data_IF_931549690211
#
_entry.id   IF_931549690211
#
_cell.length_a   1.000
_cell.length_b   1.000
_cell.length_c   1.000
_cell.angle_alpha   90.00
_cell.angle_beta   90.00
_cell.angle_gamma   90.00
#
_symmetry.space_group_name_H-M   'P 1'
#
loop_
_entity.id
_entity.type
_entity.pdbx_description
1 polymer ?
#
# COMPACT_ATOMS: atom_id res chain seq x y z
N UNK A 1 -15.59 20.94 13.40
CA UNK A 1 -14.69 20.14 11.94
C UNK A 1 -13.60 19.23 12.92
N UNK A 2 -13.30 18.19 12.46
CA UNK A 2 -11.91 17.03 12.46
C UNK A 2 -11.33 17.96 11.87
N UNK A 3 -9.93 17.72 12.64
CA UNK A 3 -8.45 18.04 12.12
C UNK A 3 -8.57 17.17 10.71
N UNK A 4 -7.83 18.13 9.80
CA UNK A 4 -7.33 17.72 8.29
C UNK A 4 -5.91 17.01 7.79
N UNK A 5 -5.14 16.57 7.64
CA UNK A 5 -4.17 16.55 7.12
C UNK A 5 -4.08 16.04 5.10
N UNK A 6 -3.46 16.72 4.41
CA UNK A 6 -3.45 16.12 3.22
C UNK A 6 -1.79 15.79 2.88
N UNK A 7 -1.79 14.86 2.60
CA UNK A 7 -0.45 13.69 2.07
C UNK A 7 -0.28 13.63 0.72
N UNK A 8 1.03 13.44 -0.02
CA UNK A 8 1.01 12.32 -0.88
C UNK A 8 2.84 12.07 -0.95
N UNK A 9 3.29 11.34 -1.66
CA UNK A 9 4.65 11.46 -2.07
C UNK A 9 5.61 12.73 -2.18
N UNK A 10 5.26 13.94 -3.02
CA UNK A 10 5.48 14.71 -3.27
C UNK A 10 5.68 16.21 -2.49
N UNK A 11 5.18 15.90 -1.11
CA UNK A 11 4.55 16.77 0.04
C UNK A 11 5.60 17.45 0.16
N UNK A 12 5.66 18.91 0.84
CA UNK A 12 6.32 19.90 1.15
C UNK A 12 7.17 19.51 2.62
N UNK A 13 8.08 19.27 3.44
CA UNK A 13 8.45 19.38 4.72
C UNK A 13 7.72 20.85 5.06
N UNK A 14 6.80 20.47 5.94
CA UNK A 14 6.25 21.89 6.48
C UNK A 14 5.55 21.18 7.88
N UNK A 15 4.77 22.42 8.20
CA UNK A 15 4.31 22.25 10.17
C UNK A 15 3.29 21.70 9.71
N UNK A 16 2.40 20.97 10.73
CA UNK A 16 1.03 20.48 10.95
C UNK A 16 0.27 21.34 10.76
N UNK A 17 -0.53 21.56 9.58
CA UNK A 17 -2.06 22.13 9.11
C UNK A 17 -1.69 23.61 7.93
N UNK A 18 -0.20 23.74 7.68
CA UNK A 18 0.15 24.18 7.16
C UNK A 18 0.20 23.52 5.27
N UNK A 19 -0.65 22.41 5.37
CA UNK A 19 -0.47 21.91 3.83
C UNK A 19 -1.66 22.58 3.23
N UNK A 20 -1.56 22.30 1.94
CA UNK A 20 -2.65 22.51 0.57
C UNK A 20 -3.41 21.51 1.19
N UNK A 21 -4.55 22.46 1.37
CA UNK A 21 -6.00 21.48 1.98
C UNK A 21 -6.23 21.01 2.82
N UNK A 22 -5.08 21.27 4.16
CA UNK A 22 -5.48 21.03 5.77
C UNK A 22 -5.94 21.88 6.34
N UNK A 23 -7.09 21.47 7.45
CA UNK A 23 -7.27 22.03 8.07
C UNK A 23 -7.08 21.87 9.73
N UNK A 24 -6.83 22.67 10.44
CA UNK A 24 -6.10 22.34 11.88
C UNK A 24 -6.66 23.29 13.03
N UNK A 25 -7.33 22.67 13.89
CA UNK A 25 -8.39 23.41 14.74
C UNK A 25 -7.11 23.97 15.57
N UNK A 26 -6.13 23.06 16.15
CA UNK A 26 -4.95 23.88 17.31
C UNK A 26 -3.41 23.39 16.93
N UNK A 27 -2.39 23.96 16.31
CA UNK A 27 -1.41 22.85 15.40
C UNK A 27 -0.69 22.52 16.87
N UNK A 28 -0.65 23.35 17.82
CA UNK A 28 0.25 22.84 19.07
C UNK A 28 -0.16 21.23 19.33
N UNK A 29 -1.36 20.50 19.39
CA UNK A 29 -2.07 19.62 19.30
C UNK A 29 -0.71 18.60 18.70
N UNK A 30 0.16 18.62 17.63
CA UNK A 30 1.11 18.64 16.81
C UNK A 30 2.06 18.58 16.69
N UNK A 31 3.01 19.20 17.99
CA UNK A 31 4.06 19.16 18.53
C UNK A 31 5.31 17.78 18.00
N UNK A 32 4.48 16.84 18.27
CA UNK A 32 5.51 15.98 17.94
C UNK A 32 5.40 15.04 16.44
N UNK A 33 4.40 15.24 16.16
CA UNK A 33 4.21 15.22 14.65
C UNK A 33 4.81 16.22 13.79
N UNK A 34 5.08 17.50 14.15
CA UNK A 34 6.06 18.71 13.69
C UNK A 34 7.67 18.43 14.12
N UNK A 35 7.98 17.93 14.53
CA UNK A 35 9.42 17.37 15.15
C UNK A 35 10.11 16.53 13.79
N UNK A 36 9.13 16.06 13.31
CA UNK A 36 9.51 14.41 12.19
C UNK A 36 9.78 15.12 10.88
N UNK A 37 10.82 15.38 10.11
CA UNK A 37 10.70 15.80 9.18
C UNK A 37 10.24 14.88 7.94
N UNK A 38 9.38 15.52 6.93
CA UNK A 38 8.71 15.17 5.65
C UNK A 38 7.57 13.95 5.97
N UNK A 39 6.84 14.38 7.30
CA UNK A 39 6.13 12.95 8.04
C UNK A 39 5.13 12.71 6.95
N UNK A 40 4.26 14.02 6.11
CA UNK A 40 3.69 14.04 5.29
C UNK A 40 3.93 12.83 4.04
N UNK A 41 5.25 12.78 3.71
CA UNK A 41 5.79 12.22 2.84
C UNK A 41 6.06 10.41 2.87
N UNK A 42 6.17 10.46 4.54
CA UNK A 42 6.02 9.29 5.45
C UNK A 42 4.74 8.38 5.25
N UNK A 43 3.84 8.77 5.28
CA UNK A 43 2.27 8.11 4.85
C UNK A 43 1.93 8.00 3.67
N UNK A 44 2.71 8.05 2.93
CA UNK A 44 2.70 7.84 1.53
C UNK A 44 2.97 6.18 0.79
N UNK A 45 2.09 5.44 0.36
CA UNK A 45 2.37 3.92 -0.08
C UNK A 45 3.76 4.16 -0.76
N UNK A 46 4.59 5.07 -1.33
CA UNK A 46 5.58 5.33 -2.17
C UNK A 46 6.59 5.79 -1.25
N UNK A 47 6.64 5.36 0.29
CA UNK A 47 7.28 6.22 1.06
C UNK A 47 8.30 4.76 0.99
N UNK A 48 9.96 4.55 1.00
CA UNK A 48 10.68 3.77 1.01
C UNK A 48 11.03 3.42 3.03
N UNK A 49 9.98 2.64 3.13
CA UNK A 49 10.42 1.25 4.86
C UNK A 49 10.68 0.54 4.47
N UNK A 50 11.87 -0.54 4.27
CA UNK A 50 11.39 -2.46 4.16
C UNK A 50 10.99 -2.76 5.10
N UNK A 51 9.87 -3.56 5.23
CA UNK A 51 9.43 -4.61 6.04
C UNK A 51 9.37 -5.79 5.66
N UNK A 52 9.16 -6.58 6.81
CA UNK A 52 8.55 -8.29 5.99
C UNK A 52 7.05 -8.71 5.93
N UNK A 53 6.59 -9.32 5.10
CA UNK A 53 5.06 -9.81 4.77
C UNK A 53 5.08 -10.57 4.35
N UNK A 54 4.54 -11.95 4.63
CA UNK A 54 4.22 -12.93 3.52
C UNK A 54 5.16 -13.43 3.34
N UNK A 55 6.30 -14.05 4.64
CA UNK A 55 7.75 -14.72 4.20
C UNK A 55 8.76 -13.59 3.12
N UNK A 56 8.71 -12.75 2.78
CA UNK A 56 9.33 -11.90 2.11
C UNK A 56 9.39 -10.40 2.62
N UNK A 57 10.41 -9.75 1.70
CA UNK A 57 11.15 -7.96 2.31
C UNK A 57 10.44 -7.21 0.98
N UNK A 58 9.69 -6.05 1.76
CA UNK A 58 8.96 -5.38 0.66
C UNK A 58 9.73 -3.61 0.69
N UNK A 59 9.95 -2.89 -0.18
CA UNK A 59 10.52 -1.84 -0.24
C UNK A 59 9.92 -0.64 -0.01
N UNK A 60 8.48 -1.00 0.33
CA UNK A 60 7.18 -0.03 0.03
C UNK A 60 6.04 -0.67 0.12
N UNK A 61 4.50 0.02 0.54
CA UNK A 61 3.47 -0.39 0.55
C UNK A 61 3.08 -0.98 -0.84
N UNK A 62 3.54 0.05 -1.98
CA UNK A 62 3.57 0.18 -2.83
C UNK A 62 3.79 -1.02 -3.57
N UNK A 63 5.12 -1.89 -3.47
CA UNK A 63 5.71 -2.66 -4.06
C UNK A 63 4.63 -3.83 -3.71
N UNK A 64 4.81 -4.30 -2.13
CA UNK A 64 3.77 -5.39 -1.95
C UNK A 64 2.44 -5.41 -2.52
N UNK A 65 1.30 -4.22 -2.65
CA UNK A 65 0.66 -3.79 -3.20
C UNK A 65 0.63 -4.08 -4.80
N UNK A 66 1.32 -4.15 -5.59
CA UNK A 66 1.34 -4.21 -7.15
C UNK A 66 1.96 -5.78 -7.11
N UNK A 67 2.98 -6.31 -6.57
CA UNK A 67 3.01 -7.76 -6.20
C UNK A 67 1.51 -8.77 -5.85
N UNK A 68 0.91 -8.36 -4.94
CA UNK A 68 -0.22 -9.56 -4.40
C UNK A 68 -1.17 -9.35 -5.63
N UNK A 69 -1.93 -8.40 -6.45
CA UNK A 69 -1.88 -8.58 -7.28
C UNK A 69 -1.73 -10.31 -8.63
N UNK A 70 -0.75 -10.51 -8.41
CA UNK A 70 -0.12 -11.98 -8.84
C UNK A 70 -0.15 -13.09 -8.20
N UNK A 71 -0.35 -12.87 -7.25
CA UNK A 71 0.12 -13.98 -5.66
C UNK A 71 -1.51 -14.59 -6.01
N UNK A 72 -1.04 -15.84 -6.81
CA UNK A 72 -2.24 -17.08 -6.53
C UNK A 72 -2.21 -17.34 -4.78
N UNK A 73 -3.53 -17.44 -4.19
CA UNK A 73 -3.47 -18.37 -2.93
C UNK A 73 -3.34 -19.54 -3.08
N UNK A 74 -3.15 -20.24 -1.98
CA UNK A 74 -2.97 -21.57 -2.20
C UNK A 74 -4.13 -22.84 -2.28
N UNK A 75 -5.48 -21.76 -2.28
CA UNK A 75 -6.85 -22.04 -2.29
C UNK A 75 -7.57 -21.88 -3.91
N UNK A 76 -6.92 -21.68 -4.59
CA UNK A 76 -6.93 -21.67 -6.05
C UNK A 76 -5.88 -23.18 -6.52
N UNK A 77 -6.16 -23.92 -5.74
CA UNK A 77 -5.90 -25.55 -6.31
C UNK A 77 -5.73 -25.88 -7.76
N UNK A 78 -4.60 -25.28 -8.55
CA UNK A 78 -4.94 -25.88 -10.13
C UNK A 78 -5.25 -27.44 -10.36
N UNK A 79 -6.09 -27.21 -11.15
CA UNK A 79 -6.70 -28.83 -11.07
C UNK A 79 -6.16 -29.41 -12.03
N UNK A 80 -5.64 -28.65 -13.67
CA UNK A 80 -4.73 -29.51 -14.49
C UNK A 80 -3.31 -28.79 -14.40
N UNK A 81 -2.59 -29.37 -15.23
CA UNK A 81 -1.12 -28.91 -15.06
C UNK A 81 -0.99 -27.39 -15.85
N UNK A 82 -1.70 -27.46 -16.48
CA UNK A 82 -1.90 -26.10 -17.85
C UNK A 82 -2.02 -24.70 -16.14
N UNK A 83 -3.36 -24.96 -15.60
CA UNK A 83 -3.15 -23.67 -14.04
C UNK A 83 -1.62 -23.89 -13.45
N UNK A 84 -1.50 -25.14 -13.28
CA UNK A 84 -0.42 -25.15 -12.42
C UNK A 84 0.77 -24.44 -13.00
N UNK A 85 1.08 -24.38 -14.06
CA UNK A 85 2.23 -23.60 -15.09
C UNK A 85 1.84 -22.43 -14.91
N UNK A 86 0.47 -21.84 -15.04
CA UNK A 86 0.50 -20.48 -14.87
C UNK A 86 0.59 -20.07 -13.54
N UNK A 87 0.29 -20.59 -12.53
CA UNK A 87 0.38 -20.41 -10.92
C UNK A 87 1.45 -20.12 -10.80
N UNK A 88 2.94 -21.33 -11.04
CA UNK A 88 4.22 -20.67 -10.91
C UNK A 88 4.49 -19.66 -11.79
N UNK A 89 3.91 -19.25 -12.66
CA UNK A 89 4.58 -18.28 -13.58
C UNK A 89 4.31 -16.98 -13.03
N UNK A 90 2.61 -17.09 -12.37
CA UNK A 90 2.21 -16.16 -11.66
C UNK A 90 3.23 -15.19 -9.95
N UNK A 91 3.22 -16.78 -9.04
CA UNK A 91 4.15 -16.40 -8.53
C UNK A 91 5.54 -16.40 -8.78
N UNK A 92 5.91 -16.76 -10.06
CA UNK A 92 7.53 -16.12 -9.91
C UNK A 92 8.02 -14.66 -10.15
N UNK A 93 6.16 -13.88 -10.85
CA UNK A 93 6.04 -12.69 -11.10
C UNK A 93 6.11 -11.63 -9.94
N UNK A 94 5.15 -12.42 -9.15
CA UNK A 94 4.89 -11.96 -7.39
C UNK A 94 6.39 -11.92 -7.15
N UNK A 95 7.35 -12.76 -7.02
CA UNK A 95 8.33 -12.72 -6.19
C UNK A 95 9.44 -11.87 -6.88
N UNK A 96 9.17 -11.03 -8.35
CA UNK A 96 10.44 -9.74 -8.93
C UNK A 96 9.72 -8.50 -7.64
N UNK A 97 8.54 -8.21 -7.17
CA UNK A 97 9.07 -7.01 -6.65
C UNK A 97 9.15 -7.55 -5.39
N UNK A 98 9.93 -8.37 -4.72
CA UNK A 98 10.32 -8.42 -3.08
C UNK A 98 11.74 -7.69 -3.42
N UNK A 99 12.41 -7.28 -2.28
CA UNK A 99 13.22 -6.89 -2.01
C UNK A 99 14.83 -6.94 -2.61
N UNK A 100 14.76 -8.77 -1.96
CA UNK A 100 15.61 -9.30 -2.42
C UNK A 100 15.80 -9.64 -3.71
N UNK A 101 14.84 -9.54 -5.09
CA UNK A 101 14.93 -10.05 -6.27
C UNK A 101 15.92 -8.70 -7.09
N UNK A 102 16.07 -8.08 -7.16
CA UNK A 102 17.34 -7.02 -7.46
C UNK A 102 16.30 -5.99 -8.75
N UNK A 103 15.22 -6.84 -8.97
CA UNK A 103 14.24 -5.83 -9.86
C UNK A 103 14.01 -4.53 -10.09
N UNK A 104 14.19 -3.73 -10.93
CA UNK A 104 14.08 -2.19 -10.91
C UNK A 104 12.88 -1.99 -10.26
N UNK A 105 11.64 -2.67 -10.70
CA UNK A 105 10.70 -2.58 -9.87
C UNK A 105 10.17 -2.84 -8.47
N UNK A 106 11.53 -3.69 -8.05
CA UNK A 106 11.49 -3.98 -6.57
C UNK A 106 12.38 -2.89 -5.92
N UNK A 107 12.77 -1.84 -6.45
CA UNK A 107 13.47 -0.62 -5.97
C UNK A 107 12.50 0.63 -5.90
N UNK A 108 12.30 0.98 -7.26
CA UNK A 108 11.47 2.08 -7.23
C UNK A 108 10.04 1.79 -7.36
N UNK A 109 8.97 2.38 -6.18
CA UNK A 109 7.54 2.02 -6.48
C UNK A 109 6.57 2.69 -7.15
N UNK A 110 7.71 3.98 -8.08
CA UNK A 110 6.81 3.81 -9.67
C UNK A 110 6.75 2.86 -10.53
N UNK A 111 8.41 2.36 -10.49
CA UNK A 111 8.25 1.40 -11.26
C UNK A 111 7.30 0.04 -10.96
N UNK A 112 7.74 -0.41 -9.66
CA UNK A 112 6.57 -1.47 -8.80
C UNK A 112 4.62 -0.97 -9.56
N UNK A 113 4.55 0.57 -9.32
CA UNK A 113 3.07 0.82 -9.91
C UNK A 113 2.96 0.48 -11.65
N UNK A 114 4.03 0.30 -12.04
CA UNK A 114 3.67 -0.02 -14.13
C UNK A 114 3.99 -1.25 -14.16
N UNK A 115 5.04 -1.96 -13.52
CA UNK A 115 4.86 -3.80 -13.41
C UNK A 115 3.59 -4.25 -12.90
N UNK A 116 3.14 -3.54 -12.05
CA UNK A 116 1.68 -4.24 -11.50
C UNK A 116 0.63 -3.78 -12.24
N UNK A 117 0.56 -3.15 -13.74
CA UNK A 117 -0.43 -3.04 -14.41
C UNK A 117 -0.23 -4.20 -15.59
N UNK A 118 0.82 -5.13 -15.64
CA UNK A 118 0.96 -5.83 -16.87
C UNK A 118 -0.13 -7.00 -16.58
N UNK A 119 -0.95 -7.42 -17.71
CA UNK A 119 -1.51 -8.35 -18.06
C UNK A 119 -2.78 -7.57 -18.01
N UNK A 120 -3.35 -6.62 -18.08
CA UNK A 120 -4.37 -5.85 -17.50
C UNK A 120 -4.75 -4.93 -18.74
N UNK A 121 -6.55 -6.07 -18.77
CA UNK A 121 -6.90 -5.72 -19.86
C UNK A 121 -8.11 -4.64 -20.04
N UNK A 122 -7.47 -3.56 -21.04
CA UNK A 122 -8.38 -2.23 -21.39
C UNK A 122 -9.73 -2.71 -21.37
N UNK A 123 -10.84 -2.18 -20.91
CA UNK A 123 -12.24 -2.55 -20.90
C UNK A 123 -12.62 -1.42 -22.64
N UNK A 124 -11.94 -0.64 -22.94
CA UNK A 124 -12.30 0.04 -23.90
C UNK A 124 -12.14 -0.89 -25.42
N UNK A 125 -10.79 -1.32 -25.37
CA UNK A 125 -10.22 -1.58 -26.24
C UNK A 125 -9.48 -3.48 -26.49
N UNK A 126 -9.87 -3.56 -25.22
CA UNK A 126 -9.70 -5.23 -25.25
C UNK A 126 -8.33 -5.47 -25.25
N UNK A 127 -7.44 -4.15 -25.34
CA UNK A 127 -6.16 -4.52 -25.47
C UNK A 127 -5.60 -4.51 -24.09
N UNK A 128 -4.13 -5.77 -23.80
CA UNK A 128 -3.63 -5.58 -22.59
C UNK A 128 -2.59 -5.08 -22.51
N UNK A 129 -2.45 -4.72 -21.84
CA UNK A 129 -1.16 -3.37 -20.96
C UNK A 129 0.32 -3.77 -21.04
N UNK A 130 1.27 -3.16 -21.89
CA UNK A 130 2.84 -4.03 -21.89
C UNK A 130 3.49 -2.74 -21.61
N UNK A 131 4.23 -2.93 -20.40
CA UNK A 131 5.43 -1.88 -20.74
C UNK A 131 7.13 -1.78 -21.57
N UNK A 132 6.95 -0.87 -22.56
CA UNK A 132 7.44 -1.40 -24.00
C UNK A 132 9.19 -1.05 -23.05
N UNK A 133 9.42 -0.47 -22.22
CA UNK A 133 10.43 -0.24 -21.81
C UNK A 133 11.10 -1.26 -20.38
N UNK A 134 10.47 -1.63 -19.26
CA UNK A 134 10.51 -2.78 -18.61
C UNK A 134 10.75 -3.77 -19.51
N UNK A 135 11.30 -5.06 -19.37
CA UNK A 135 11.80 -6.37 -19.63
C UNK A 135 10.72 -7.18 -19.23
N UNK A 136 9.33 -6.87 -18.92
CA UNK A 136 8.00 -7.84 -18.51
C UNK A 136 8.02 -8.95 -19.28
N UNK A 137 7.28 -9.85 -18.17
CA UNK A 137 6.68 -11.43 -18.79
C UNK A 137 5.50 -10.78 -20.35
N UNK A 138 5.17 -11.82 -20.86
CA UNK A 138 4.30 -11.18 -21.98
C UNK A 138 2.68 -10.93 -21.25
N UNK A 139 1.92 -10.37 -21.34
CA UNK A 139 0.81 -10.45 -21.08
C UNK A 139 -0.32 -11.25 -21.51
N UNK A 140 0.14 -12.14 -22.14
CA UNK A 140 -0.66 -13.54 -22.09
C UNK A 140 -0.29 -14.46 -21.21
N UNK A 141 1.06 -14.68 -20.25
CA UNK A 141 1.79 -15.12 -19.46
C UNK A 141 1.07 -15.23 -17.81
N UNK A 142 1.20 -13.89 -17.86
CA UNK A 142 0.87 -13.53 -16.57
C UNK A 142 -0.45 -13.10 -16.64
N UNK A 143 -1.47 -13.02 -15.15
CA UNK A 143 -2.36 -12.90 -14.72
C UNK A 143 -3.41 -12.58 -13.60
N UNK A 144 -3.85 -11.07 -13.26
CA UNK A 144 -3.77 -10.70 -11.91
C UNK A 144 -4.81 -11.44 -11.65
N UNK A 145 -5.10 -11.60 -10.37
CA UNK A 145 -6.35 -12.06 -9.45
C UNK A 145 -7.54 -11.51 -9.89
N UNK A 146 -8.54 -12.18 -10.35
CA UNK A 146 -9.75 -11.65 -10.53
C UNK A 146 -10.45 -10.33 -9.42
N UNK A 147 -10.56 -11.04 -7.99
CA UNK A 147 -10.88 -10.17 -7.06
C UNK A 147 -10.17 -9.28 -6.77
N UNK A 148 -9.00 -9.24 -7.09
CA UNK A 148 -8.14 -7.85 -6.45
C UNK A 148 -8.84 -6.62 -6.23
N UNK A 149 -9.51 -5.77 -7.07
CA UNK A 149 -10.38 -4.46 -6.81
C UNK A 149 -11.71 -4.87 -6.16
N UNK A 150 -11.79 -6.11 -5.85
CA UNK A 150 -13.50 -6.11 -4.90
C UNK A 150 -12.59 -4.94 -3.70
N UNK A 151 -13.48 -3.78 -2.92
CA UNK A 151 -13.59 -3.23 -1.92
C UNK A 151 -12.84 -4.35 -0.93
N UNK A 152 -13.56 -5.40 -0.36
CA UNK A 152 -13.32 -5.94 1.19
C UNK A 152 -11.75 -6.50 0.73
N UNK A 153 -10.88 -6.81 -0.45
CA UNK A 153 -10.02 -7.26 -0.37
C UNK A 153 -8.70 -6.46 -0.80
N UNK A 154 -8.77 -5.59 -1.67
CA UNK A 154 -7.86 -4.39 -1.92
C UNK A 154 -8.00 -3.75 -0.37
N UNK A 155 -8.50 -3.41 0.18
CA UNK A 155 -8.46 -2.41 1.59
C UNK A 155 -7.71 -3.18 2.82
N UNK A 156 -8.44 -4.67 2.80
CA UNK A 156 -7.21 -5.75 3.58
C UNK A 156 -5.90 -5.52 3.31
N UNK A 157 -5.86 -5.87 1.71
CA UNK A 157 -4.40 -6.59 1.63
C UNK A 157 -3.63 -4.83 2.14
N UNK A 158 -3.72 -3.74 1.80
CA UNK A 158 -3.48 -2.62 1.87
C UNK A 158 -3.04 -2.23 3.58
N UNK A 159 -4.35 -2.66 4.20
CA UNK A 159 -4.38 -2.35 5.52
C UNK A 159 -3.36 -3.08 6.52
N UNK A 160 -3.31 -4.16 5.92
CA UNK A 160 -2.20 -5.66 6.64
C UNK A 160 -0.56 -4.88 5.85
N UNK A 161 -0.62 -4.32 4.82
CA UNK A 161 1.20 -4.21 4.05
C UNK A 161 1.37 -2.89 5.33
N UNK A 162 0.18 -1.58 5.18
CA UNK A 162 0.92 -0.66 6.18
C UNK A 162 0.80 -0.89 7.94
N UNK A 163 0.12 -1.67 8.02
CA UNK A 163 0.30 -2.41 9.67
C UNK A 163 1.56 -3.03 9.75
N UNK A 164 2.10 -3.50 9.00
CA UNK A 164 4.19 -4.09 8.94
C UNK A 164 4.67 -3.01 8.74
N UNK A 165 4.68 -1.83 7.43
CA UNK A 165 5.35 -0.93 7.71
C UNK A 165 4.92 -0.08 9.05
N UNK A 166 4.49 0.33 9.41
CA UNK A 166 4.21 1.00 10.46
C UNK A 166 4.62 0.30 12.42
N UNK A 167 4.38 -1.00 11.97
CA UNK A 167 4.36 -1.44 13.32
C UNK A 167 6.29 -2.07 13.57
N UNK A 168 6.95 -2.55 12.44
CA UNK A 168 8.12 -2.81 12.08
C UNK A 168 8.94 -1.61 12.24
N UNK A 169 8.42 -0.38 12.26
CA UNK A 169 9.50 1.27 11.83
C UNK A 169 9.12 1.55 13.09
N UNK A 170 9.82 1.90 14.50
CA UNK A 170 9.19 2.88 15.66
C UNK A 170 9.09 3.90 15.28
N UNK A 171 10.12 4.52 14.61
CA UNK A 171 9.73 6.11 14.28
C UNK A 171 8.49 6.44 13.41
N UNK A 172 8.24 5.81 12.51
CA UNK A 172 6.97 5.77 11.69
C UNK A 172 5.52 4.96 12.40
N UNK A 173 5.92 4.05 13.33
CA UNK A 173 5.22 3.91 14.39
C UNK A 173 4.40 5.07 15.08
N UNK A 174 5.28 6.10 15.90
CA UNK A 174 5.10 7.21 16.61
C UNK A 174 4.66 8.19 16.02
N UNK A 175 5.13 8.54 14.41
CA UNK A 175 4.83 9.49 13.49
C UNK A 175 2.88 9.31 13.19
N UNK A 176 2.84 8.12 12.87
CA UNK A 176 1.48 7.71 12.67
C UNK A 176 0.35 8.04 13.95
N UNK A 177 0.58 7.41 15.12
CA UNK A 177 0.01 8.09 16.50
C UNK A 177 0.32 9.70 16.63
N UNK A 178 1.38 10.33 16.32
CA UNK A 178 1.01 11.54 16.39
C UNK A 178 0.27 12.58 15.69
N UNK A 179 -0.36 12.14 14.35
CA UNK A 179 -1.33 12.56 13.53
C UNK A 179 -2.55 12.49 14.61
N UNK A 180 -2.72 12.28 15.94
CA UNK A 180 -3.79 12.47 16.70
C UNK A 180 -5.06 11.97 15.97
N UNK A 181 -6.06 12.46 16.29
CA UNK A 181 -7.53 11.83 15.70
C UNK A 181 -7.74 12.85 14.36
N UNK A 182 -6.89 13.46 13.95
CA UNK A 182 -6.99 14.07 12.41
C UNK A 182 -7.22 13.44 11.46
N UNK A 183 -7.81 13.68 10.57
CA UNK A 183 -8.37 12.56 9.08
C UNK A 183 -7.01 12.79 8.54
N UNK A 184 -6.56 11.84 7.56
CA UNK A 184 -5.80 11.50 6.87
C UNK A 184 -6.17 11.68 5.34
N UNK A 185 -6.02 12.59 4.40
CA UNK A 185 -6.71 12.59 3.57
C UNK A 185 -5.05 12.46 2.22
N UNK A 186 -5.64 11.61 1.23
CA UNK A 186 -4.19 11.46 0.28
C UNK A 186 -4.59 12.33 -0.98
N UNK A 187 -4.03 12.93 -1.50
CA UNK A 187 -3.97 13.90 -2.51
C UNK A 187 -3.52 13.33 -4.13
N UNK A 188 -4.39 12.40 -5.14
CA UNK A 188 -4.34 11.79 -5.97
C UNK A 188 -3.87 13.01 -7.25
N UNK A 189 -4.09 14.26 -7.22
CA UNK A 189 -4.23 15.00 -8.49
C UNK A 189 -5.57 15.11 -9.01
N UNK A 190 -5.96 16.49 -10.17
CA UNK A 190 -7.08 16.99 -10.61
C UNK A 190 -7.59 15.35 -11.12
N UNK A 191 -7.72 14.61 -10.94
CA UNK A 191 -8.28 13.05 -11.01
C UNK A 191 -9.65 12.93 -10.22
N UNK A 192 -9.86 13.35 -8.83
CA UNK A 192 -10.83 13.26 -8.04
C UNK A 192 -11.91 14.01 -8.61
N UNK A 193 -13.48 12.96 -8.54
CA UNK A 193 -14.08 13.63 -8.47
C UNK A 193 -15.17 13.64 -7.18
N UNK A 194 -14.27 14.42 -7.05
CA UNK A 194 -15.26 15.05 -5.14
C UNK A 194 -15.60 16.29 -5.42
N UNK A 195 -16.35 17.05 -5.53
CA UNK A 195 -16.76 18.50 -5.75
C UNK A 195 -16.53 19.08 -4.36
N UNK A 196 -16.75 18.65 -3.05
CA UNK A 196 -15.80 19.63 -2.25
C UNK A 196 -14.65 19.04 -1.93
N UNK A 197 -13.92 17.94 -2.07
CA UNK A 197 -12.73 17.92 -2.50
C UNK A 197 -11.85 17.37 -3.49
N UNK A 198 -11.86 17.97 -4.31
CA UNK A 198 -11.09 18.03 -5.49
C UNK A 198 -9.61 17.31 -5.93
N UNK A 199 -9.54 16.02 -6.03
CA UNK A 199 -8.14 15.53 -6.01
C UNK A 199 -7.47 14.48 -4.89
N UNK A 200 -8.77 14.88 -3.62
CA UNK A 200 -8.28 14.50 -2.36
C UNK A 200 -9.19 13.15 -2.37
N UNK A 201 -8.66 12.07 -1.56
CA UNK A 201 -9.57 11.18 -1.10
C UNK A 201 -9.34 10.57 0.50
N UNK A 202 -10.04 10.35 0.75
CA UNK A 202 -10.03 10.18 2.49
C UNK A 202 -9.15 8.93 2.66
N UNK A 203 -8.41 8.52 3.11
CA UNK A 203 -7.43 7.57 3.32
C UNK A 203 -7.56 6.95 4.65
N UNK A 204 -8.88 6.21 4.78
CA UNK A 204 -9.35 5.11 6.08
C UNK A 204 -8.32 3.81 6.32
N UNK A 205 -7.49 3.61 5.24
CA UNK A 205 -6.57 2.47 5.61
C UNK A 205 -5.69 3.14 6.81
N UNK A 206 -4.88 4.15 6.81
CA UNK A 206 -3.70 5.02 7.83
C UNK A 206 -4.62 5.17 9.23
N UNK A 207 -5.90 5.46 9.27
CA UNK A 207 -6.48 5.89 10.65
C UNK A 207 -7.16 4.25 11.11
N UNK A 208 -7.29 3.26 10.09
CA UNK A 208 -8.13 2.52 10.35
C UNK A 208 -6.77 1.85 11.58
N UNK A 209 -5.65 1.36 10.83
CA UNK A 209 -4.30 1.05 11.17
C UNK A 209 -3.53 1.37 12.56
N UNK A 210 -4.21 3.33 12.47
CA UNK A 210 -3.36 4.08 14.05
C UNK A 210 -4.49 3.75 14.90
N UNK A 211 -5.66 3.04 15.20
CA UNK A 211 -6.49 2.95 15.65
C UNK A 211 -6.00 1.05 16.32
N UNK A 212 -5.92 0.43 15.84
CA UNK A 212 -5.56 -1.11 15.60
C UNK A 212 -4.43 -0.84 16.74
N UNK A 213 -2.81 0.23 16.14
CA UNK A 213 -1.91 -0.15 17.07
C UNK A 213 -2.27 0.42 18.52
N UNK A 214 -3.41 1.77 18.40
CA UNK A 214 -3.26 2.41 19.88
C UNK A 214 -4.83 1.19 20.66
N UNK A 215 -4.86 0.29 19.68
CA UNK A 215 -5.92 -0.74 20.82
C UNK A 215 -4.97 -1.70 21.02
N UNK A 216 -3.98 -2.58 20.34
CA UNK A 216 -3.70 -3.88 20.30
C UNK A 216 -1.77 -3.77 20.74
N UNK A 217 -0.94 -2.69 20.72
CA UNK A 217 0.70 -2.29 20.61
C UNK A 217 1.06 -2.88 21.96
N UNK A 218 0.08 -2.91 22.84
CA UNK A 218 0.69 -3.33 24.71
C UNK A 218 0.08 -4.68 24.60
N UNK A 219 -0.51 -5.38 23.68
CA UNK A 219 -1.70 -6.42 24.20
C UNK A 219 -1.04 -7.61 23.54
N UNK A 220 -0.10 -7.21 22.46
CA UNK A 220 0.26 -8.34 21.66
C UNK A 220 1.87 -7.65 20.79
N UNK A 221 2.52 -8.25 20.21
CA UNK A 221 3.88 -7.98 19.19
C UNK A 221 3.21 -7.67 18.00
N UNK A 222 2.79 -6.48 17.67
CA UNK A 222 2.36 -6.41 16.42
C UNK A 222 3.20 -6.36 15.52
N UNK A 223 4.39 -6.17 15.55
CA UNK A 223 5.61 -5.94 14.55
C UNK A 223 5.96 -7.76 14.26
N UNK A 224 5.73 -8.71 15.47
CA UNK A 224 5.54 -10.01 14.66
C UNK A 224 4.47 -10.17 14.31
N UNK A 225 2.98 -9.85 14.49
CA UNK A 225 1.68 -10.67 13.84
C UNK A 225 1.70 -10.21 12.79
N UNK A 226 1.98 -8.52 12.35
CA UNK A 226 2.22 -8.01 10.87
C UNK A 226 2.87 -8.81 9.92
N UNK A 227 3.79 -9.59 10.07
CA UNK A 227 4.50 -10.80 9.55
C UNK A 227 3.98 -11.67 8.88
N UNK A 228 3.05 -12.38 9.28
CA UNK A 228 2.09 -13.42 9.63
C UNK A 228 1.09 -13.28 7.67
N UNK A 229 1.02 -14.49 7.60
CA UNK A 229 0.76 -14.53 6.25
C UNK A 229 -0.28 -13.56 5.51
N UNK A 230 -0.74 -12.54 4.79
CA UNK A 230 -1.52 -11.62 4.35
C UNK A 230 -3.13 -12.75 3.76
N UNK A 231 -2.96 -13.95 3.35
CA UNK A 231 -4.37 -14.93 3.41
C UNK A 231 -4.81 -15.37 4.59
N UNK A 232 -3.46 -15.59 5.49
CA UNK A 232 -4.28 -15.52 6.65
C UNK A 232 -5.03 -14.64 7.64
N UNK A 233 -4.42 -13.37 7.36
CA UNK A 233 -5.46 -12.08 7.38
C UNK A 233 -6.03 -11.68 7.19
N UNK A 234 -6.68 -11.84 5.66
CA UNK A 234 -7.42 -11.26 4.63
C UNK A 234 -8.64 -12.23 5.31
N UNK A 235 -8.42 -13.69 5.32
CA UNK A 235 -9.89 -14.68 5.95
C UNK A 235 -10.33 -14.69 7.15
N UNK A 236 -9.60 -13.87 8.28
CA UNK A 236 -9.82 -13.72 9.75
C UNK A 236 -10.36 -12.30 9.70
N UNK A 237 -10.33 -11.70 8.46
CA UNK A 237 -10.69 -10.32 8.72
C UNK A 237 -11.94 -9.83 7.55
N UNK A 238 -12.71 -11.42 7.04
CA UNK A 238 -13.33 -12.23 6.66
C UNK A 238 -15.10 -11.62 6.70
#
# INVERSE_FOLDING_TARGET
>A
MADKFVFHSRSKNAKPGSGSGEKVSNPKNYTELQKIKDWRKALSNLHIAPFRLDDNEWNSVEHFFHAVKFRYDKSQRAKTPQELAKVKKNYAFYQTFTLDSGSPWSEDPKLAKRAGKTGRKSIITGIRYRDKTLKLPTDTEIEMREDFYTPNVVGRLQKVAFLAKFTQHEDLKLLLLATGDAELWHYTGKRGKSKDHPGEILFDELMIVRDCIRKFDQKCNLAEVSQFSSDFITKILA
#
